data_IF_690157433527
#
_entry.id   IF_690157433527
#
_cell.length_a   1.000
_cell.length_b   1.000
_cell.length_c   1.000
_cell.angle_alpha   90.00
_cell.angle_beta   90.00
_cell.angle_gamma   90.00
#
_symmetry.space_group_name_H-M   'P 1'
#
loop_
_entity.id
_entity.type
_entity.pdbx_description
1 polymer ?
#
# COMPACT_ATOMS: atom_id res chain seq x y z
N UNK A 1 11.20 -7.17 1.18
CA UNK A 1 9.86 -7.41 0.96
C UNK A 1 9.51 -6.82 0.41
N UNK A 2 8.15 -8.14 -0.33
CA UNK A 2 6.48 -7.23 -0.96
C UNK A 2 5.89 -6.24 -0.13
N UNK A 3 5.46 -5.43 -0.71
CA UNK A 3 4.57 -4.43 0.28
C UNK A 3 3.17 -4.59 -0.05
N UNK A 4 1.94 -4.52 0.60
CA UNK A 4 0.63 -4.65 -0.07
C UNK A 4 0.03 -3.17 -0.35
N UNK A 5 -0.96 -3.04 -0.70
CA UNK A 5 -2.03 -1.67 -0.51
C UNK A 5 -3.45 -2.70 -0.32
N UNK A 6 -4.11 -1.94 0.62
CA UNK A 6 -5.23 -2.30 1.18
C UNK A 6 -5.79 -0.92 0.37
N UNK A 7 -7.68 -1.30 -0.04
CA UNK A 7 -8.24 0.37 0.16
C UNK A 7 -9.39 -0.07 0.69
N UNK A 8 -9.87 0.77 1.90
CA UNK A 8 -11.23 0.64 2.25
C UNK A 8 -12.37 0.86 1.60
N UNK A 9 -13.25 0.12 1.25
CA UNK A 9 -14.53 0.08 0.19
C UNK A 9 -15.36 1.42 1.04
N UNK A 10 -15.25 1.69 1.91
CA UNK A 10 -16.75 2.48 2.82
C UNK A 10 -15.96 4.21 2.61
N UNK A 11 -14.50 4.50 2.72
CA UNK A 11 -14.20 5.44 3.34
C UNK A 11 -12.58 6.06 2.04
N UNK A 12 -12.03 5.33 1.14
CA UNK A 12 -11.18 5.02 0.40
C UNK A 12 -9.94 5.34 0.72
N UNK A 13 -9.38 5.07 2.11
CA UNK A 13 -8.70 4.82 3.21
C UNK A 13 -7.64 3.83 2.97
N UNK A 14 -6.58 4.27 2.56
CA UNK A 14 -5.69 3.70 2.17
C UNK A 14 -4.34 3.00 3.14
N UNK A 15 -4.13 1.77 3.07
CA UNK A 15 -3.25 1.00 4.28
C UNK A 15 -2.28 0.67 3.18
N UNK A 16 -0.63 0.88 3.64
CA UNK A 16 0.23 -0.09 2.74
C UNK A 16 1.06 -0.85 4.18
N UNK A 17 1.20 -2.06 3.98
CA UNK A 17 1.74 -2.82 5.12
C UNK A 17 1.94 -4.14 4.22
N UNK A 18 3.22 -4.35 4.65
CA UNK A 18 4.36 -5.59 4.50
C UNK A 18 3.69 -7.36 5.04
N UNK A 19 2.36 -6.86 5.45
CA UNK A 19 1.75 -7.97 6.78
C UNK A 19 0.04 -7.76 5.90
N UNK A 20 -0.89 -8.28 5.36
CA UNK A 20 -2.19 -7.74 5.23
C UNK A 20 -2.57 -8.51 6.29
N UNK A 21 -2.87 -9.51 6.86
CA UNK A 21 -3.23 -10.72 7.49
C UNK A 21 -3.23 -9.88 9.03
N UNK A 22 -2.23 -8.97 9.19
CA UNK A 22 -2.12 -8.79 10.67
C UNK A 22 -3.27 -7.49 10.67
N UNK A 23 -3.65 -7.16 9.74
CA UNK A 23 -4.86 -5.85 10.11
C UNK A 23 -6.35 -6.78 10.31
N UNK A 24 -6.35 -8.22 10.06
CA UNK A 24 -7.50 -8.65 10.35
C UNK A 24 -7.97 -8.60 11.89
N UNK A 25 -9.67 -8.00 11.66
CA UNK A 25 -10.45 -7.96 13.00
C UNK A 25 -10.00 -6.66 13.42
N UNK A 26 -8.99 -5.73 12.45
CA UNK A 26 -8.48 -4.05 12.99
C UNK A 26 -9.90 -3.10 12.40
N UNK A 27 -10.20 -2.21 13.20
CA UNK A 27 -10.99 -1.00 12.41
C UNK A 27 -10.74 -0.61 11.26
N UNK A 28 -10.75 0.00 10.13
CA UNK A 28 -10.20 1.11 9.53
C UNK A 28 -10.03 2.07 10.21
N UNK A 29 -8.53 2.73 10.42
CA UNK A 29 -8.28 4.24 10.55
C UNK A 29 -8.79 5.25 10.42
N UNK A 30 -8.98 5.03 8.89
CA UNK A 30 -9.71 6.21 8.41
C UNK A 30 -11.11 6.55 8.87
N UNK A 31 -11.77 5.41 8.91
CA UNK A 31 -13.33 5.60 9.43
C UNK A 31 -13.81 4.96 10.48
N UNK A 32 -12.92 4.08 11.02
CA UNK A 32 -13.29 3.34 12.16
C UNK A 32 -14.70 2.65 11.96
N UNK A 33 -15.11 2.44 11.09
CA UNK A 33 -16.41 1.49 10.72
C UNK A 33 -16.40 0.27 10.18
N UNK A 34 -15.27 0.59 9.14
CA UNK A 34 -15.12 -0.99 8.64
C UNK A 34 -14.37 -2.04 8.80
N UNK A 35 -14.72 -3.12 9.18
CA UNK A 35 -13.68 -3.63 10.07
C UNK A 35 -13.14 -4.76 8.82
N UNK A 36 -11.95 -4.75 9.11
CA UNK A 36 -10.67 -5.86 7.93
C UNK A 36 -11.20 -7.11 7.86
N UNK A 37 -11.79 -8.23 7.26
CA UNK A 37 -11.91 -9.26 7.04
C UNK A 37 -10.65 -10.34 6.24
N UNK A 38 -11.07 -11.80 5.95
CA UNK A 38 -10.17 -12.06 4.89
C UNK A 38 -9.89 -11.82 3.39
N UNK A 39 -10.95 -11.43 2.90
CA UNK A 39 -11.40 -10.64 1.61
C UNK A 39 -10.46 -9.68 1.66
N UNK A 40 -10.79 -8.81 2.29
CA UNK A 40 -9.94 -7.74 2.05
C UNK A 40 -8.34 -7.68 2.44
N UNK A 41 -7.82 -8.76 2.76
CA UNK A 41 -6.00 -9.28 2.80
C UNK A 41 -6.07 -9.88 1.59
N UNK A 42 -6.84 -10.58 0.84
CA UNK A 42 -6.49 -11.11 -0.03
C UNK A 42 -7.08 -10.40 -1.31
N UNK A 43 -7.91 -9.21 -1.49
CA UNK A 43 -7.80 -7.87 -2.33
C UNK A 43 -6.59 -7.50 -2.48
N UNK A 44 -5.57 -7.33 -1.66
CA UNK A 44 -4.82 -6.46 -1.30
C UNK A 44 -3.64 -6.08 -2.46
N UNK A 45 -3.68 -5.17 -3.24
CA UNK A 45 -2.80 -5.34 -4.59
C UNK A 45 -1.60 -4.88 -3.99
N UNK A 46 -0.37 -5.86 -5.06
CA UNK A 46 0.85 -5.85 -4.51
C UNK A 46 1.51 -4.18 -4.93
N UNK A 47 2.04 -3.49 -3.58
CA UNK A 47 2.35 -2.27 -4.11
C UNK A 47 4.27 -2.29 -4.22
N UNK A 48 4.22 -2.16 -5.73
CA UNK A 48 5.82 -2.33 -6.16
C UNK A 48 5.89 -0.62 -6.07
N UNK A 49 7.14 0.00 -5.16
CA UNK A 49 7.30 1.48 -5.42
C UNK A 49 8.00 1.76 -6.49
N UNK A 50 7.57 2.27 -7.26
CA UNK A 50 8.21 2.73 -8.55
C UNK A 50 9.73 2.80 -8.52
N UNK A 51 10.33 2.63 -9.29
CA UNK A 51 11.90 3.36 -9.49
C UNK A 51 11.91 4.97 -9.26
N UNK A 52 12.77 5.14 -7.90
CA UNK A 52 12.37 6.14 -7.71
C UNK A 52 13.41 7.43 -8.34
N UNK A 53 12.75 8.26 -8.97
CA UNK A 53 13.63 9.31 -9.96
C UNK A 53 14.61 10.10 -9.44
N UNK A 54 15.61 9.04 -9.15
CA UNK A 54 17.55 9.44 -8.38
C UNK A 54 17.98 9.20 -9.08
N UNK A 55 17.69 8.14 -10.62
CA UNK A 55 18.48 7.56 -11.56
C UNK A 55 18.82 8.71 -12.98
N UNK A 56 18.95 10.27 -12.62
CA UNK A 56 19.09 11.24 -13.56
C UNK A 56 19.65 12.74 -13.30
N UNK A 57 20.65 12.64 -12.61
CA UNK A 57 21.12 13.58 -12.52
C UNK A 57 23.09 13.58 -12.52
N UNK A 58 23.32 12.62 -13.64
CA UNK A 58 24.71 12.46 -14.14
C UNK A 58 24.75 12.30 -15.73
N UNK A 59 23.59 12.55 -16.41
CA UNK A 59 23.68 12.20 -17.82
C UNK A 59 24.07 13.80 -18.71
N UNK A 60 24.57 14.90 -17.70
CA UNK A 60 24.97 15.82 -18.70
C UNK A 60 26.11 16.62 -17.71
N UNK A 61 27.89 15.39 -18.15
CA UNK A 61 29.21 16.22 -18.16
C UNK A 61 29.63 15.34 -19.01
N UNK A 62 29.62 15.21 -19.96
CA UNK A 62 30.72 14.63 -21.16
C UNK A 62 29.86 15.11 -22.54
N UNK A 63 30.26 16.43 -23.17
CA UNK A 63 30.90 16.92 -24.05
C UNK A 63 31.27 18.59 -24.23
#
# INVERSE_FOLDING_TARGET
MAKFKITCPECSAVIITSTPDAILWEACPGCGRHIWDIYDALMAEVFTPGPSVAANRNARAEN
#
